data_IF_004189606445
#
_entry.id   IF_004189606445
#
_cell.length_a   1.000
_cell.length_b   1.000
_cell.length_c   1.000
_cell.angle_alpha   90.00
_cell.angle_beta   90.00
_cell.angle_gamma   90.00
#
_symmetry.space_group_name_H-M   'P 1'
#
loop_
_entity.id
_entity.type
_entity.pdbx_description
1 polymer ?
#
# COMPACT_ATOMS: atom_id res chain seq x y z
N UNK A 1 14.01 18.87 63.71
CA UNK A 1 14.97 18.40 62.17
C UNK A 1 14.03 17.65 61.68
N UNK A 2 13.26 17.72 60.39
CA UNK A 2 12.40 17.21 59.79
C UNK A 2 13.32 15.92 58.27
N UNK A 3 12.92 15.29 58.39
CA UNK A 3 13.26 14.30 57.52
C UNK A 3 12.47 13.15 57.11
N UNK A 4 11.27 13.74 56.68
CA UNK A 4 10.10 12.66 55.69
C UNK A 4 10.88 11.87 54.31
N UNK A 5 10.87 10.57 54.72
CA UNK A 5 11.57 9.83 53.69
C UNK A 5 9.98 9.62 52.20
N UNK A 6 10.51 10.22 51.10
CA UNK A 6 9.48 9.99 50.37
C UNK A 6 10.27 8.43 49.19
N UNK A 7 8.94 7.64 49.18
CA UNK A 7 9.18 6.26 48.67
C UNK A 7 8.23 6.26 47.52
N UNK A 8 9.30 7.41 46.18
CA UNK A 8 8.74 7.31 45.13
C UNK A 8 8.07 5.88 44.14
N UNK A 9 6.63 5.41 44.16
CA UNK A 9 6.67 4.46 43.15
C UNK A 9 6.71 4.37 41.79
N UNK A 10 7.71 3.51 41.54
CA UNK A 10 7.93 3.34 40.19
C UNK A 10 7.43 2.55 39.61
N UNK A 11 6.46 3.03 38.62
CA UNK A 11 5.14 2.49 37.81
C UNK A 11 6.27 1.72 36.64
N UNK A 12 6.82 0.15 36.54
CA UNK A 12 7.06 -0.43 35.49
C UNK A 12 5.76 -0.67 34.56
N UNK A 13 5.80 -0.39 33.60
CA UNK A 13 4.48 -0.60 32.07
C UNK A 13 5.02 -0.07 30.78
N UNK A 14 5.63 -0.99 29.96
CA UNK A 14 5.57 -1.20 28.46
C UNK A 14 6.81 -1.52 28.09
N UNK A 15 7.07 -2.50 27.97
CA UNK A 15 7.80 -3.30 26.73
C UNK A 15 6.51 -4.63 26.68
N UNK A 16 5.19 -4.51 25.97
CA UNK A 16 4.89 -5.41 25.46
C UNK A 16 5.64 -5.01 23.84
N UNK A 17 6.52 -5.88 23.47
CA UNK A 17 7.72 -5.70 22.55
C UNK A 17 7.01 -5.56 21.04
N UNK A 18 7.29 -4.42 20.23
CA UNK A 18 6.96 -4.79 18.65
C UNK A 18 7.29 -5.91 18.14
N UNK A 19 7.95 -6.87 18.69
CA UNK A 19 7.98 -8.24 18.19
C UNK A 19 6.63 -9.21 18.38
N UNK A 20 5.73 -8.94 19.27
CA UNK A 20 4.71 -9.49 19.42
C UNK A 20 3.57 -9.14 18.66
N UNK A 21 3.61 -7.68 18.00
CA UNK A 21 2.75 -6.94 17.29
C UNK A 21 2.54 -7.96 15.95
N UNK A 22 4.15 -7.62 15.60
CA UNK A 22 4.50 -8.18 13.85
C UNK A 22 4.26 -9.52 14.13
N UNK A 23 3.31 -10.62 14.98
CA UNK A 23 3.67 -11.62 14.96
C UNK A 23 1.89 -11.85 15.11
N UNK A 24 1.61 -10.63 15.03
CA UNK A 24 -0.07 -10.66 14.96
C UNK A 24 -0.86 -9.79 14.17
N UNK A 25 0.06 -9.16 13.42
CA UNK A 25 -0.03 -8.84 11.83
C UNK A 25 -0.32 -9.47 10.91
N UNK A 26 -1.87 -9.17 10.21
CA UNK A 26 -2.23 -10.16 8.97
C UNK A 26 -1.19 -9.85 7.84
N UNK A 27 -1.04 -10.36 6.62
CA UNK A 27 -0.54 -10.01 5.62
C UNK A 27 -0.06 -8.53 4.94
N UNK A 28 -1.68 -8.26 4.95
CA UNK A 28 -1.70 -6.95 4.20
C UNK A 28 -1.04 -5.87 5.59
N UNK A 29 -1.40 -5.89 6.66
CA UNK A 29 -1.06 -5.34 7.43
C UNK A 29 0.55 -5.12 7.58
N UNK A 30 1.43 -6.44 7.56
CA UNK A 30 2.67 -6.31 6.73
C UNK A 30 3.19 -5.43 5.49
N UNK A 31 2.38 -5.67 4.66
CA UNK A 31 3.06 -5.13 3.13
C UNK A 31 2.46 -3.84 3.46
N UNK A 32 1.42 -3.17 3.91
CA UNK A 32 1.33 -1.33 4.65
C UNK A 32 2.42 -1.24 4.64
N UNK A 33 2.89 -1.72 6.40
CA UNK A 33 3.96 -1.55 6.88
C UNK A 33 5.32 -1.26 6.25
N UNK A 34 5.57 -2.64 4.96
CA UNK A 34 6.32 -1.97 4.22
C UNK A 34 6.46 -1.33 3.45
N UNK A 35 5.50 -0.94 2.90
CA UNK A 35 4.87 0.38 2.34
C UNK A 35 5.41 1.67 2.55
N UNK A 36 4.88 1.48 3.78
CA UNK A 36 5.18 2.80 4.64
C UNK A 36 6.63 3.30 5.31
N UNK A 37 7.65 2.27 5.34
CA UNK A 37 8.96 2.83 4.68
C UNK A 37 9.87 3.35 3.67
N UNK A 38 9.02 3.36 2.74
CA UNK A 38 9.06 4.48 1.59
C UNK A 38 8.06 5.61 1.85
N UNK A 39 8.17 6.22 2.51
CA UNK A 39 7.72 7.65 2.79
C UNK A 39 8.65 8.39 2.40
N UNK A 40 7.92 9.54 1.56
CA UNK A 40 9.10 10.52 0.91
C UNK A 40 9.52 10.15 -0.47
N UNK A 41 9.86 8.62 -0.79
CA UNK A 41 10.33 8.22 -1.90
C UNK A 41 9.80 8.98 -2.87
N UNK A 42 10.61 9.49 -4.45
CA UNK A 42 9.70 10.25 -5.20
C UNK A 42 8.96 9.12 -5.66
N UNK A 43 7.80 9.71 -6.96
CA UNK A 43 7.29 9.35 -7.55
C UNK A 43 8.04 8.96 -9.01
N UNK A 44 7.93 8.34 -9.34
CA UNK A 44 8.82 7.75 -11.06
C UNK A 44 7.80 6.59 -11.65
N UNK A 45 7.09 7.22 -13.09
CA UNK A 45 6.12 6.72 -13.97
C UNK A 45 7.00 5.34 -14.49
N UNK A 46 6.50 4.34 -13.98
CA UNK A 46 6.48 2.83 -13.94
C UNK A 46 7.12 2.43 -13.22
N UNK A 47 8.30 3.24 -12.44
CA UNK A 47 9.25 2.82 -11.11
C UNK A 47 8.51 1.98 -10.33
N UNK A 48 9.80 1.29 -9.52
CA UNK A 48 9.82 0.01 -8.81
C UNK A 48 10.03 -1.26 -9.65
N UNK A 49 10.16 -2.45 -8.16
CA UNK A 49 10.73 -3.46 -8.50
C UNK A 49 10.59 -4.48 -7.42
N UNK A 50 11.61 -5.73 -7.43
CA UNK A 50 11.41 -6.32 -6.06
C UNK A 50 12.73 -5.96 -5.38
N UNK A 51 13.15 -5.47 -6.15
CA UNK A 51 14.58 -4.98 -5.81
C UNK A 51 14.65 -3.35 -4.58
N UNK A 52 13.52 -2.89 -4.74
CA UNK A 52 13.52 -1.40 -4.66
C UNK A 52 12.81 -0.29 -5.77
N UNK A 53 13.16 0.62 -5.65
CA UNK A 53 12.79 1.59 -6.08
C UNK A 53 13.52 1.90 -7.70
N UNK A 54 13.09 2.44 -8.77
CA UNK A 54 13.97 2.33 -9.87
C UNK A 54 13.61 3.43 -10.50
N UNK A 55 14.08 3.78 -11.74
CA UNK A 55 14.26 4.88 -12.51
C UNK A 55 12.85 4.99 -13.57
N UNK A 56 12.12 6.07 -13.85
CA UNK A 56 11.34 6.54 -14.94
C UNK A 56 11.26 5.31 -15.91
N UNK A 57 10.23 4.87 -16.70
CA UNK A 57 9.80 4.07 -17.66
C UNK A 57 9.64 4.55 -18.72
N UNK A 58 10.22 4.42 -20.09
CA UNK A 58 10.05 5.44 -21.27
C UNK A 58 8.07 5.29 -21.35
N UNK A 59 7.54 6.33 -21.98
CA UNK A 59 8.09 7.49 -22.54
C UNK A 59 8.12 8.39 -21.75
N UNK A 60 8.02 9.01 -20.43
CA UNK A 60 8.21 9.62 -19.04
C UNK A 60 9.81 9.04 -18.92
N UNK A 61 10.32 10.16 -18.58
CA UNK A 61 11.72 10.53 -18.01
C UNK A 61 11.80 11.41 -17.42
N UNK A 62 11.78 11.81 -16.08
CA UNK A 62 11.87 13.23 -15.26
C UNK A 62 13.03 13.16 -14.83
N UNK A 63 13.68 12.03 -14.69
CA UNK A 63 14.94 11.29 -13.69
C UNK A 63 14.62 11.11 -12.49
N UNK A 64 13.77 10.76 -11.62
CA UNK A 64 13.69 10.68 -10.97
C UNK A 64 13.73 8.90 -10.84
N UNK A 65 13.95 8.74 -9.45
CA UNK A 65 14.01 6.90 -8.95
C UNK A 65 13.32 7.03 -7.94
N UNK A 66 12.14 6.05 -8.02
CA UNK A 66 10.90 6.04 -7.07
C UNK A 66 10.50 4.68 -7.21
N UNK A 67 8.94 5.27 -6.63
CA UNK A 67 7.83 3.73 -6.97
C UNK A 67 6.78 4.97 -7.89
N UNK A 68 5.82 4.56 -8.70
CA UNK A 68 4.80 4.77 -9.17
C UNK A 68 3.69 3.87 -8.16
N UNK A 69 2.16 4.07 -8.43
CA UNK A 69 1.31 3.72 -7.37
C UNK A 69 1.30 2.04 -7.64
N UNK A 70 1.29 1.36 -8.43
CA UNK A 70 1.43 -0.16 -8.45
C UNK A 70 2.39 -0.90 -8.39
N UNK A 71 3.97 0.15 -8.90
CA UNK A 71 4.64 -0.12 -8.38
C UNK A 71 5.30 -0.12 -6.61
N UNK A 72 5.00 0.50 -5.74
CA UNK A 72 5.12 0.58 -4.78
C UNK A 72 4.13 -0.56 -4.28
N UNK A 73 3.44 -0.83 -4.04
CA UNK A 73 2.47 -2.11 -3.96
C UNK A 73 3.27 -2.92 -4.42
N UNK A 74 3.60 -3.57 -5.61
CA UNK A 74 4.50 -4.67 -5.91
C UNK A 74 5.19 -4.91 -4.96
N UNK A 75 6.20 -3.87 -4.80
CA UNK A 75 7.25 -3.88 -4.14
C UNK A 75 7.29 -4.21 -3.07
N UNK A 76 6.23 -3.88 -2.16
CA UNK A 76 5.87 -4.45 -0.82
C UNK A 76 5.04 -5.89 -1.07
N UNK A 77 4.28 -6.16 -1.49
CA UNK A 77 4.27 -7.45 -1.86
C UNK A 77 5.25 -8.45 -2.00
N UNK A 78 6.29 -8.03 -3.08
CA UNK A 78 7.41 -8.74 -2.89
C UNK A 78 8.51 -8.80 -1.47
N UNK A 79 8.47 -7.88 -1.23
CA UNK A 79 9.26 -7.79 0.32
C UNK A 79 8.62 -9.08 1.02
N UNK A 80 6.96 -8.64 1.50
CA UNK A 80 6.53 -9.86 2.77
C UNK A 80 5.90 -11.56 2.17
N UNK A 81 5.60 -11.29 0.92
CA UNK A 81 5.37 -12.94 0.46
C UNK A 81 6.24 -13.58 -0.38
N UNK A 82 7.32 -12.97 -0.70
CA UNK A 82 8.30 -13.28 -2.13
C UNK A 82 7.47 -13.80 -3.49
N UNK A 83 6.46 -12.82 -3.46
CA UNK A 83 5.99 -13.27 -4.45
C UNK A 83 6.21 -12.07 -5.74
N UNK A 84 6.21 -12.07 -7.00
CA UNK A 84 6.68 -11.47 -7.74
C UNK A 84 5.80 -10.71 -9.12
N UNK A 85 4.90 -9.80 -8.52
CA UNK A 85 4.00 -9.43 -9.38
C UNK A 85 4.00 -8.51 -10.23
N UNK A 86 5.59 -7.95 -10.39
CA UNK A 86 6.30 -7.46 -11.75
C UNK A 86 6.12 -8.71 -12.86
N UNK A 87 6.88 -10.30 -12.87
CA UNK A 87 6.62 -10.95 -13.03
C UNK A 87 5.41 -11.61 -14.18
N UNK A 88 4.69 -11.82 -12.69
CA UNK A 88 3.22 -12.29 -12.89
C UNK A 88 2.23 -11.82 -13.61
N UNK A 89 2.75 -10.51 -14.45
CA UNK A 89 1.61 -9.59 -15.15
C UNK A 89 1.17 -9.05 -14.55
N UNK A 90 1.47 -8.66 -13.32
CA UNK A 90 0.05 -8.08 -12.15
C UNK A 90 0.64 -6.96 -12.21
N UNK A 91 1.32 -6.31 -12.48
CA UNK A 91 2.37 -5.38 -12.28
C UNK A 91 1.45 -3.93 -12.59
N UNK A 92 0.59 -3.56 -14.13
CA UNK A 92 0.05 -2.64 -14.35
C UNK A 92 -1.25 -3.04 -12.95
N UNK A 93 -1.79 -1.34 -12.85
CA UNK A 93 -3.71 -1.20 -12.22
C UNK A 93 -4.59 -1.89 -12.61
N UNK A 94 -4.60 -1.97 -13.59
CA UNK A 94 -5.57 -3.01 -14.45
C UNK A 94 -5.96 -4.13 -14.17
N UNK A 95 -4.50 -4.69 -15.15
CA UNK A 95 -4.44 -6.08 -14.96
C UNK A 95 -4.41 -6.47 -13.68
N UNK A 96 -3.68 -6.06 -12.21
CA UNK A 96 -3.94 -6.50 -10.89
C UNK A 96 -5.71 -6.62 -10.46
N UNK A 97 -6.12 -5.53 -10.89
CA UNK A 97 -7.70 -5.12 -10.51
C UNK A 97 -8.79 -6.31 -11.08
N UNK A 98 -8.54 -6.37 -12.54
CA UNK A 98 -9.02 -7.03 -13.17
C UNK A 98 -8.74 -8.87 -13.47
N UNK A 99 -7.54 -8.99 -12.97
CA UNK A 99 -7.71 -10.57 -12.73
C UNK A 99 -8.58 -11.49 -12.14
N UNK A 100 -8.39 -12.53 -12.27
CA UNK A 100 -9.37 -13.04 -11.37
C UNK A 100 -8.75 -13.62 -10.21
N UNK A 101 -9.48 -14.18 -9.15
CA UNK A 101 -8.85 -14.73 -7.84
C UNK A 101 -8.18 -15.73 -7.72
N UNK A 102 -8.19 -16.65 -8.52
CA UNK A 102 -7.15 -17.28 -9.24
C UNK A 102 -5.60 -17.32 -9.66
N UNK A 103 -5.52 -16.61 -10.53
CA UNK A 103 -4.80 -15.65 -11.17
C UNK A 103 -4.39 -14.75 -10.30
N UNK A 104 -4.84 -14.13 -9.43
CA UNK A 104 -4.27 -12.87 -8.15
C UNK A 104 -3.76 -13.97 -7.28
N UNK A 105 -4.02 -15.03 -6.63
CA UNK A 105 -3.69 -15.65 -5.48
C UNK A 105 -4.42 -15.23 -4.36
N UNK A 106 -5.05 -13.93 -4.54
CA UNK A 106 -5.48 -13.04 -3.52
C UNK A 106 -7.27 -13.14 -3.70
N UNK A 107 -7.81 -12.80 -2.80
CA UNK A 107 -9.09 -12.74 -3.01
C UNK A 107 -9.34 -11.21 -2.93
N UNK A 108 -10.65 -10.78 -3.36
CA UNK A 108 -11.79 -9.60 -3.42
C UNK A 108 -12.33 -9.56 -2.28
N UNK A 109 -12.91 -8.44 -1.87
CA UNK A 109 -13.64 -8.10 -0.59
C UNK A 109 -14.74 -7.04 -1.37
N UNK A 110 -15.93 -6.65 -1.03
CA UNK A 110 -16.09 -5.22 -1.19
C UNK A 110 -15.51 -4.26 -0.55
N UNK A 111 -15.79 -2.97 -1.48
CA UNK A 111 -15.03 -2.20 -0.30
C UNK A 111 -15.33 -1.78 1.15
N UNK A 112 -16.65 -1.90 1.07
CA UNK A 112 -17.23 -1.61 2.48
C UNK A 112 -16.33 -2.76 3.73
N UNK A 113 -15.94 -3.61 3.13
CA UNK A 113 -15.32 -4.75 4.25
C UNK A 113 -14.05 -4.25 3.98
N UNK A 114 -13.11 -3.57 3.69
CA UNK A 114 -11.59 -3.01 4.02
C UNK A 114 -11.40 -2.54 5.34
N UNK A 115 -10.16 -3.64 5.16
CA UNK A 115 -9.20 -3.15 6.04
C UNK A 115 -7.66 -2.99 5.86
N UNK A 116 -7.21 -2.63 7.04
CA UNK A 116 -6.05 -2.13 7.30
C UNK A 116 -4.95 -2.99 5.95
N UNK A 117 -4.32 -2.25 4.45
CA UNK A 117 -3.55 -3.34 3.99
C UNK A 117 -3.80 -4.24 2.90
N UNK A 118 -5.20 -3.40 2.54
CA UNK A 118 -6.08 -3.91 1.30
C UNK A 118 -5.96 -3.24 0.21
N UNK A 119 -5.32 -3.57 -0.50
CA UNK A 119 -5.33 -2.95 -2.02
C UNK A 119 -6.46 -2.14 -2.40
N UNK A 120 -6.79 -0.66 -2.46
CA UNK A 120 -7.91 -0.07 -3.04
C UNK A 120 -7.48 0.86 -4.62
N UNK A 121 -8.29 0.57 -5.60
CA UNK A 121 -8.48 1.01 -6.79
C UNK A 121 -9.00 2.15 -7.18
N UNK A 122 -8.74 2.74 -8.26
CA UNK A 122 -9.34 4.12 -8.87
C UNK A 122 -9.52 3.67 -10.59
N UNK A 123 -10.82 4.60 -11.29
CA UNK A 123 -10.94 4.28 -12.21
C UNK A 123 -12.62 4.54 -12.59
N UNK A 124 -12.58 5.51 -12.51
CA UNK A 124 -14.71 6.27 -12.63
C UNK A 124 -15.55 4.73 -12.34
N UNK A 125 -15.63 3.99 -13.09
CA UNK A 125 -16.62 2.76 -13.52
C UNK A 125 -15.52 1.12 -12.55
N UNK A 126 -14.63 1.50 -13.20
CA UNK A 126 -14.11 0.23 -12.71
C UNK A 126 -14.06 -1.24 -13.58
N UNK A 127 -14.72 -0.87 -15.37
CA UNK A 127 -14.76 -1.61 -15.78
C UNK A 127 -13.94 -2.56 -16.44
N UNK A 128 -13.89 -4.13 -16.30
CA UNK A 128 -12.40 -5.18 -16.34
C UNK A 128 -13.14 -5.24 -17.86
N UNK A 129 -14.22 -5.48 -18.42
CA UNK A 129 -14.93 -5.83 -19.48
C UNK A 129 -14.70 -4.48 -20.53
N UNK A 130 -14.94 -3.72 -20.93
CA UNK A 130 -15.38 -2.74 -21.72
C UNK A 130 -14.02 -1.49 -21.87
N UNK A 131 -13.53 -1.25 -20.83
CA UNK A 131 -12.85 -0.06 -20.37
C UNK A 131 -11.90 -0.30 -19.41
N UNK A 132 -10.48 -0.94 -19.19
CA UNK A 132 -9.82 -1.48 -18.47
C UNK A 132 -8.63 -0.38 -17.86
N UNK A 133 -8.52 -0.07 -19.20
CA UNK A 133 -7.85 1.23 -18.99
C UNK A 133 -8.30 2.36 -18.01
N UNK A 134 -9.57 2.59 -17.73
CA UNK A 134 -9.55 3.57 -16.95
C UNK A 134 -9.12 3.60 -15.38
N UNK A 135 -9.11 2.11 -15.24
CA UNK A 135 -8.51 1.87 -13.81
C UNK A 135 -6.78 1.93 -13.43
N UNK A 136 -6.52 3.45 -12.97
CA UNK A 136 -5.20 3.79 -13.13
C UNK A 136 -4.54 4.03 -12.03
N UNK A 137 -5.00 4.15 -10.80
CA UNK A 137 -4.66 4.12 -9.69
C UNK A 137 -4.88 2.90 -8.74
N UNK A 138 -3.89 2.65 -7.73
CA UNK A 138 -3.94 2.12 -6.44
C UNK A 138 -2.94 2.32 -5.27
N UNK A 139 -4.11 2.55 -4.39
CA UNK A 139 -3.16 2.54 -2.74
C UNK A 139 -3.61 1.59 -1.87
N UNK A 140 -2.75 1.43 -0.77
CA UNK A 140 -2.48 0.42 0.48
C UNK A 140 -4.03 1.52 1.36
N UNK A 141 -5.40 1.00 1.82
CA UNK A 141 -5.75 1.08 2.89
C UNK A 141 -4.98 1.28 3.81
N UNK A 142 -5.17 2.41 4.26
CA UNK A 142 -4.05 3.13 6.33
C UNK A 142 -5.06 2.28 7.35
N UNK A 143 -6.78 2.24 7.22
CA UNK A 143 -7.17 1.58 8.04
C UNK A 143 -9.04 1.40 7.39
N UNK A 144 -9.42 1.14 8.03
CA UNK A 144 -11.21 0.94 7.43
C UNK A 144 -12.03 1.86 6.81
N UNK A 145 -11.42 3.10 7.13
CA UNK A 145 -11.76 4.53 7.14
C UNK A 145 -11.66 5.32 5.15
N UNK A 146 -11.06 6.20 5.44
CA UNK A 146 -11.29 7.42 4.06
C UNK A 146 -9.24 7.25 3.92
N UNK A 147 -8.55 6.57 4.84
CA UNK A 147 -6.57 6.61 4.26
C UNK A 147 -6.17 5.49 3.66
N UNK A 148 -5.61 6.13 2.87
CA UNK A 148 -4.60 5.35 2.01
C UNK A 148 -3.27 6.04 2.14
N UNK A 149 -2.00 5.21 1.81
CA UNK A 149 -1.13 5.05 1.37
C UNK A 149 -0.53 4.70 0.10
N UNK A 150 -0.26 5.79 -0.35
CA UNK A 150 0.58 5.52 -2.30
C UNK A 150 1.28 6.41 -2.99
N UNK A 151 1.99 5.87 -3.66
CA UNK A 151 2.48 6.78 -4.78
C UNK A 151 1.80 7.60 -5.97
N UNK A 152 1.23 8.74 -5.33
CA UNK A 152 -0.11 9.58 -5.81
C UNK A 152 0.44 10.20 -7.50
N UNK A 153 1.62 11.00 -8.20
CA UNK A 153 1.94 11.61 -9.14
C UNK A 153 3.33 11.94 -9.17
N UNK A 154 3.81 12.56 -10.04
CA UNK A 154 4.79 13.54 -10.66
C UNK A 154 4.35 14.61 -9.73
N UNK A 155 2.94 15.60 -9.83
CA UNK A 155 3.09 17.20 -9.12
C UNK A 155 3.12 17.06 -7.68
N UNK A 156 3.05 15.87 -6.95
CA UNK A 156 3.32 15.53 -5.56
C UNK A 156 4.62 15.23 -5.24
N UNK A 157 5.14 14.26 -6.31
CA UNK A 157 6.32 13.94 -6.12
C UNK A 157 6.59 13.45 -4.82
N UNK A 158 5.98 12.26 -3.93
CA UNK A 158 6.40 11.40 -3.10
C UNK A 158 5.58 10.35 -2.50
N UNK A 159 5.99 9.62 -1.81
CA UNK A 159 5.00 8.33 -1.47
C UNK A 159 4.41 9.37 -0.03
N UNK A 160 3.62 8.92 0.30
CA UNK A 160 3.04 9.61 1.08
C UNK A 160 1.48 8.69 1.55
N UNK A 161 0.45 9.46 2.74
CA UNK A 161 -0.78 9.67 3.14
C UNK A 161 -1.69 9.87 2.19
N UNK A 162 -2.83 9.65 1.70
CA UNK A 162 -3.77 10.63 1.17
C UNK A 162 -4.95 10.52 1.98
N UNK A 163 -6.26 10.93 2.31
CA UNK A 163 -7.19 10.95 2.08
C UNK A 163 -8.09 10.24 0.77
N UNK A 164 -8.89 9.45 0.68
CA UNK A 164 -9.18 9.03 -0.53
C UNK A 164 -10.87 9.77 -1.13
N UNK A 165 -11.51 10.35 -0.08
CA UNK A 165 -12.48 11.66 0.10
C UNK A 165 -11.54 12.48 -0.98
N UNK A 166 -10.58 12.88 -1.17
CA UNK A 166 -9.82 13.97 -1.74
C UNK A 166 -9.11 13.70 -2.67
N UNK A 167 -9.21 12.26 -3.18
CA UNK A 167 -8.98 11.71 -4.80
C UNK A 167 -10.08 12.04 -5.44
N UNK A 168 -10.08 12.53 -6.67
CA UNK A 168 -11.04 13.56 -7.63
C UNK A 168 -12.05 11.70 -7.95
N UNK A 169 -11.86 10.56 -7.72
CA UNK A 169 -12.37 9.41 -8.31
C UNK A 169 -13.14 8.31 -7.12
N UNK A 170 -14.23 8.10 -7.03
CA UNK A 170 -15.12 7.07 -6.39
C UNK A 170 -13.91 5.60 -6.38
N UNK A 171 -13.68 5.40 -5.45
CA UNK A 171 -12.94 3.66 -5.41
C UNK A 171 -13.76 2.57 -5.87
N UNK A 172 -12.95 2.03 -6.73
CA UNK A 172 -13.54 0.33 -7.04
C UNK A 172 -14.29 -0.06 -6.17
N UNK A 173 -15.16 -0.67 -6.58
CA UNK A 173 -16.33 -1.50 -5.51
C UNK A 173 -15.77 -2.59 -4.94
N UNK A 174 -14.52 -3.27 -5.64
CA UNK A 174 -14.28 -4.34 -4.45
C UNK A 174 -12.25 -3.64 -4.58
N UNK A 175 -11.91 -4.31 -3.01
CA UNK A 175 -10.59 -4.44 -2.63
C UNK A 175 -9.89 -6.06 -2.59
N UNK A 176 -8.16 -5.47 -2.98
CA UNK A 176 -7.80 -6.72 -2.92
C UNK A 176 -7.16 -7.04 -1.25
N UNK A 177 -7.49 -8.15 -0.92
CA UNK A 177 -6.80 -8.66 0.35
C UNK A 177 -5.52 -9.53 0.20
N UNK A 178 -4.46 -8.87 0.75
CA UNK A 178 -3.59 -10.22 0.84
C UNK A 178 -3.14 -10.94 1.61
N UNK A 179 -3.07 -11.97 1.43
CA UNK A 179 -3.30 -13.52 2.09
C UNK A 179 -1.57 -14.52 2.28
N UNK A 180 -1.08 -15.26 2.94
CA UNK A 180 0.03 -16.35 3.03
C UNK A 180 -0.66 -16.96 2.24
#
# INVERSE_FOLDING_TARGET
>A
MKTTTAVTLLATLASASARSLISRATVGEQILATAQTAEGTPYAWGGGSCDGPSADQPPYQYGDTGYDCSGLVCWAVCQVTGRDLFTEGLRVTSSMYCASEETLGYKKYPYEERLPGDAVFFGGSCDCDNDPSSIHHVGLMMDSGDRMWNAPNDDVNQVQENSISGFSDTPCPYVIRFTA
#
